data_IF_159778060981
#
_entry.id   IF_159778060981
#
_cell.length_a   1.000
_cell.length_b   1.000
_cell.length_c   1.000
_cell.angle_alpha   90.00
_cell.angle_beta   90.00
_cell.angle_gamma   90.00
#
_symmetry.space_group_name_H-M   'P 1'
#
loop_
_entity.id
_entity.type
_entity.pdbx_description
1 polymer ?
#
# COMPACT_ATOMS: atom_id res chain seq x y z
N UNK A 1 -11.13 -20.28 -11.91
CA UNK A 1 -9.58 -19.78 -12.04
C UNK A 1 -9.41 -20.26 -13.46
N UNK A 2 -9.26 -19.60 -14.27
CA UNK A 2 -8.81 -19.78 -15.66
C UNK A 2 -7.31 -20.44 -15.78
N UNK A 3 -7.16 -21.76 -16.69
CA UNK A 3 -6.05 -22.30 -16.49
C UNK A 3 -5.35 -21.76 -17.34
N UNK A 4 -4.24 -20.75 -16.27
CA UNK A 4 -3.14 -20.04 -17.85
C UNK A 4 -1.91 -20.90 -17.71
N UNK A 5 -1.59 -21.52 -19.34
CA UNK A 5 -0.81 -22.26 -19.68
C UNK A 5 0.48 -22.13 -19.12
N UNK A 6 1.62 -23.04 -19.06
CA UNK A 6 2.78 -22.88 -18.31
C UNK A 6 3.95 -21.71 -18.52
N UNK A 7 3.57 -21.97 -20.09
CA UNK A 7 4.15 -21.07 -21.11
C UNK A 7 3.43 -20.10 -21.16
N UNK A 8 2.61 -19.15 -20.79
CA UNK A 8 2.44 -17.75 -21.34
C UNK A 8 3.22 -17.42 -20.48
N UNK A 9 3.67 -15.92 -21.04
CA UNK A 9 4.13 -14.82 -20.85
C UNK A 9 3.38 -13.83 -20.94
N UNK A 10 3.35 -12.66 -19.94
CA UNK A 10 3.04 -11.15 -20.20
C UNK A 10 4.05 -11.05 -21.73
N UNK A 11 3.03 -9.80 -22.05
CA UNK A 11 3.95 -8.83 -23.33
C UNK A 11 4.46 -7.89 -22.57
N UNK A 12 6.25 -8.01 -23.11
CA UNK A 12 6.91 -7.18 -22.37
C UNK A 12 6.86 -5.69 -22.74
N UNK A 13 6.19 -5.49 -23.75
CA UNK A 13 6.10 -4.23 -24.32
C UNK A 13 4.98 -3.25 -23.24
N UNK A 14 4.80 -3.06 -22.39
CA UNK A 14 4.20 -2.28 -21.52
C UNK A 14 3.81 -0.69 -21.89
N UNK A 15 2.52 -0.78 -21.58
CA UNK A 15 2.33 0.54 -21.46
C UNK A 15 2.33 1.67 -20.23
N UNK A 16 2.64 2.55 -20.18
CA UNK A 16 2.74 3.68 -19.32
C UNK A 16 0.98 4.44 -18.77
N UNK A 17 0.12 4.35 -18.49
CA UNK A 17 -1.11 4.44 -18.21
C UNK A 17 -1.19 5.27 -16.85
N UNK A 18 0.04 5.75 -15.91
CA UNK A 18 0.21 7.01 -15.17
C UNK A 18 1.68 7.24 -14.89
N UNK A 19 1.52 8.66 -14.99
CA UNK A 19 2.89 9.24 -15.19
C UNK A 19 3.78 9.43 -16.23
N UNK A 20 4.28 9.43 -16.10
CA UNK A 20 5.15 9.59 -17.49
C UNK A 20 6.10 10.57 -18.12
N UNK A 21 6.00 11.75 -17.46
CA UNK A 21 6.12 12.99 -17.41
C UNK A 21 6.86 13.05 -16.53
N UNK A 22 8.48 12.52 -16.21
CA UNK A 22 9.86 12.60 -15.73
C UNK A 22 8.95 12.59 -13.96
N UNK A 23 9.98 12.93 -12.91
CA UNK A 23 9.50 13.25 -11.96
C UNK A 23 9.69 14.19 -11.27
N UNK A 24 8.64 14.61 -10.51
CA UNK A 24 8.28 15.43 -9.65
C UNK A 24 7.30 15.29 -8.73
N UNK A 25 6.44 16.76 -8.70
CA UNK A 25 5.18 16.52 -7.61
C UNK A 25 3.81 16.95 -8.20
N UNK A 26 3.82 17.65 -9.49
CA UNK A 26 2.59 17.28 -10.44
C UNK A 26 1.75 16.43 -10.54
N UNK A 27 0.34 16.75 -11.01
CA UNK A 27 -0.56 15.39 -10.21
C UNK A 27 -0.70 14.22 -12.05
N UNK A 28 0.38 14.52 -13.12
CA UNK A 28 0.89 13.97 -14.22
C UNK A 28 2.22 13.52 -14.22
N UNK A 29 2.76 13.83 -12.82
CA UNK A 29 4.02 13.55 -12.51
C UNK A 29 4.16 12.05 -11.49
N UNK A 30 5.33 11.56 -10.93
CA UNK A 30 4.98 10.51 -10.11
C UNK A 30 6.87 10.55 -9.47
N UNK A 31 6.89 10.65 -8.42
CA UNK A 31 8.41 10.16 -7.73
C UNK A 31 8.42 8.82 -6.77
N UNK A 32 9.17 8.29 -7.14
CA UNK A 32 9.66 6.83 -6.91
C UNK A 32 8.31 6.47 -6.34
N UNK A 33 7.45 5.74 -7.70
CA UNK A 33 6.04 4.68 -7.46
C UNK A 33 6.64 3.38 -6.59
N UNK A 34 6.11 2.70 -5.49
CA UNK A 34 6.28 1.94 -4.89
C UNK A 34 5.36 1.05 -4.89
N UNK A 35 4.04 1.64 -4.20
CA UNK A 35 2.90 1.01 -3.76
C UNK A 35 1.98 0.91 -5.12
N UNK A 36 1.38 -0.16 -5.24
CA UNK A 36 0.26 -0.13 -6.47
C UNK A 36 -0.91 -0.88 -6.08
N UNK A 37 -2.03 -0.87 -5.69
CA UNK A 37 -3.63 -1.32 -6.48
C UNK A 37 -4.09 -0.86 -7.02
N UNK A 38 -4.63 -1.56 -8.11
CA UNK A 38 -5.99 -1.59 -8.92
C UNK A 38 -6.71 -2.26 -8.39
N UNK A 39 -8.21 -1.78 -8.26
CA UNK A 39 -9.56 -2.17 -8.19
C UNK A 39 -10.15 -2.72 -10.04
N UNK A 40 -11.25 -3.41 -9.46
CA UNK A 40 -11.80 -3.87 -10.73
C UNK A 40 -12.78 -3.04 -11.36
N UNK A 41 -12.68 -1.33 -10.70
CA UNK A 41 -13.16 -0.49 -11.60
C UNK A 41 -12.04 0.10 -12.19
N UNK A 42 -10.83 -0.16 -12.18
CA UNK A 42 -10.00 0.41 -13.18
C UNK A 42 -9.06 1.44 -12.27
N UNK A 43 -9.64 1.45 -11.29
CA UNK A 43 -8.82 2.60 -10.10
C UNK A 43 -7.86 2.18 -9.58
N UNK A 44 -6.83 3.07 -9.72
CA UNK A 44 -4.88 2.85 -9.44
C UNK A 44 -5.10 3.65 -8.38
N UNK A 45 -4.36 3.24 -7.20
CA UNK A 45 -3.83 3.86 -6.07
C UNK A 45 -2.58 3.57 -6.08
N UNK A 46 -1.54 4.95 -5.96
CA UNK A 46 -0.41 4.70 -6.16
C UNK A 46 0.27 5.40 -4.85
N UNK A 47 1.44 4.48 -4.27
CA UNK A 47 2.16 4.81 -2.95
C UNK A 47 3.31 5.55 -3.64
N UNK A 48 3.72 6.76 -3.69
CA UNK A 48 4.83 8.03 -3.85
C UNK A 48 5.90 8.12 -2.87
N UNK A 49 6.86 7.11 -3.00
CA UNK A 49 7.87 7.59 -1.70
C UNK A 49 8.43 8.49 -1.34
N UNK A 50 8.93 9.24 -2.95
CA UNK A 50 9.85 10.53 -2.70
C UNK A 50 8.78 11.70 -2.61
N UNK A 51 7.49 11.53 -2.88
CA UNK A 51 6.24 12.65 -3.14
C UNK A 51 5.39 12.50 -1.79
N UNK A 52 6.10 11.49 -0.54
CA UNK A 52 5.24 11.31 0.19
C UNK A 52 3.66 11.91 0.59
N UNK A 53 2.99 10.91 -0.22
CA UNK A 53 1.69 10.63 -0.16
C UNK A 53 1.35 9.33 -0.92
N UNK A 54 -0.20 9.44 -1.43
CA UNK A 54 -0.29 8.86 -1.91
C UNK A 54 -1.52 9.27 -2.84
N UNK A 55 -1.65 8.83 -4.97
CA UNK A 55 -2.05 9.22 -5.33
C UNK A 55 -3.07 8.52 -6.45
N UNK A 56 -4.71 8.61 -6.40
CA UNK A 56 -5.22 8.04 -7.30
C UNK A 56 -5.17 8.49 -8.71
N UNK A 57 -5.70 7.54 -9.33
CA UNK A 57 -5.21 7.47 -10.86
C UNK A 57 -6.50 6.60 -11.75
N UNK A 58 -7.43 7.05 -12.35
CA UNK A 58 -8.27 6.66 -13.16
C UNK A 58 -7.36 5.88 -13.90
N UNK A 59 -7.88 4.79 -15.11
CA UNK A 59 -7.20 4.44 -16.24
C UNK A 59 -7.84 5.17 -17.19
N UNK A 60 -7.01 5.37 -18.03
CA UNK A 60 -7.87 6.90 -19.12
C UNK A 60 -7.70 8.33 -18.84
N UNK A 61 -7.41 8.44 -17.45
CA UNK A 61 -6.95 9.97 -17.10
C UNK A 61 -5.59 10.38 -17.35
N UNK A 62 -5.22 11.43 -17.72
CA UNK A 62 -3.67 12.30 -17.62
C UNK A 62 -3.12 12.69 -16.63
N UNK A 63 -3.88 12.99 -15.74
CA UNK A 63 -4.05 13.46 -14.14
C UNK A 63 -4.25 12.22 -13.54
N UNK A 64 -3.42 12.37 -12.36
CA UNK A 64 -3.97 11.71 -10.38
C UNK A 64 -4.79 12.57 -9.66
N UNK A 65 -5.10 12.10 -8.63
CA UNK A 65 -5.72 13.30 -7.81
C UNK A 65 -5.32 13.04 -6.17
N UNK A 66 -4.19 13.29 -5.43
CA UNK A 66 -3.66 13.31 -4.43
C UNK A 66 -4.98 13.14 -3.33
N UNK A 67 -5.16 11.68 -2.90
CA UNK A 67 -5.66 11.57 -1.72
C UNK A 67 -5.18 10.93 -0.47
N UNK A 68 -4.11 11.10 0.05
CA UNK A 68 -3.43 10.51 1.24
C UNK A 68 -2.24 11.83 1.20
N UNK A 69 -1.66 12.00 2.39
CA UNK A 69 -0.20 12.64 2.59
C UNK A 69 -0.36 13.97 1.68
N UNK A 70 0.93 14.50 1.27
CA UNK A 70 1.24 15.51 0.01
C UNK A 70 1.66 16.99 1.00
N UNK A 71 1.49 16.72 2.62
CA UNK A 71 1.51 17.90 2.96
C UNK A 71 2.97 17.95 3.74
N UNK A 72 4.08 17.44 2.56
CA UNK A 72 5.14 17.29 3.19
C UNK A 72 5.30 15.90 3.52
N UNK A 73 6.88 15.70 3.63
CA UNK A 73 7.26 14.44 4.71
C UNK A 73 6.64 14.86 6.38
N UNK A 74 6.53 14.29 7.05
CA UNK A 74 5.96 14.18 8.45
C UNK A 74 5.35 13.41 9.12
N UNK A 75 5.15 13.19 10.29
CA UNK A 75 4.06 12.36 11.34
C UNK A 75 2.72 12.63 11.71
N UNK A 76 2.49 14.06 11.10
CA UNK A 76 1.35 14.52 11.06
C UNK A 76 0.25 13.29 10.97
N UNK A 77 -1.20 13.74 11.36
CA UNK A 77 -2.54 12.78 10.73
C UNK A 77 -3.02 13.18 9.37
N UNK A 78 -2.45 14.20 8.79
CA UNK A 78 -2.43 14.63 7.51
C UNK A 78 -1.23 14.32 6.31
N UNK A 79 0.14 13.80 7.19
CA UNK A 79 1.19 13.57 6.54
C UNK A 79 1.51 12.09 6.37
N UNK A 80 2.60 11.80 5.43
CA UNK A 80 2.97 10.41 5.47
C UNK A 80 4.79 10.76 5.58
N UNK A 81 5.48 9.52 5.36
CA UNK A 81 7.13 9.59 5.39
C UNK A 81 7.36 8.31 4.69
N UNK A 82 7.64 8.67 3.50
CA UNK A 82 7.95 7.20 2.79
C UNK A 82 7.08 5.85 2.39
N UNK A 83 5.63 6.21 1.96
CA UNK A 83 4.83 5.14 1.96
C UNK A 83 5.40 3.86 0.81
N UNK A 84 5.23 3.00 1.53
CA UNK A 84 5.81 1.43 0.48
C UNK A 84 4.69 0.72 -0.01
N UNK A 85 3.59 0.59 0.19
CA UNK A 85 2.18 0.14 0.07
C UNK A 85 0.95 1.29 0.53
N UNK A 86 -0.39 0.65 -0.27
CA UNK A 86 -1.52 0.91 -0.32
C UNK A 86 -2.63 -0.31 -0.72
N UNK A 87 -3.32 0.09 -0.14
CA UNK A 87 -4.77 -1.05 -0.78
C UNK A 87 -6.15 -0.26 -0.35
N UNK A 88 -6.85 -0.56 -0.87
CA UNK A 88 -8.63 -0.06 -1.16
C UNK A 88 -9.32 -1.10 -0.14
N UNK A 89 -9.60 -1.29 0.88
CA UNK A 89 -10.83 -1.56 2.29
C UNK A 89 -12.28 -1.06 1.13
N UNK A 90 -13.05 -2.09 0.16
CA UNK A 90 -13.88 -1.25 -0.67
C UNK A 90 -14.94 -1.58 0.77
N UNK A 91 -15.05 -2.54 1.76
CA UNK A 91 -16.22 -2.54 2.57
C UNK A 91 -16.22 -1.37 3.42
N UNK A 92 -14.86 -0.90 4.04
CA UNK A 92 -15.14 0.58 4.94
C UNK A 92 -14.64 1.78 4.13
N UNK A 93 -14.84 1.44 2.61
CA UNK A 93 -14.52 2.78 1.74
C UNK A 93 -13.24 3.51 1.93
N UNK A 94 -12.13 2.99 2.56
CA UNK A 94 -10.57 3.44 2.91
C UNK A 94 -9.60 3.18 2.06
N UNK A 95 -8.72 3.80 1.97
CA UNK A 95 -7.28 3.23 1.99
C UNK A 95 -6.51 2.70 3.22
N UNK A 96 -5.69 1.64 3.16
CA UNK A 96 -4.68 0.86 4.48
C UNK A 96 -3.36 1.19 3.41
N UNK A 97 -2.91 2.42 4.04
CA UNK A 97 -1.14 2.81 3.85
C UNK A 97 -0.21 2.24 4.67
N UNK A 98 0.85 1.56 4.51
CA UNK A 98 2.07 1.27 4.58
C UNK A 98 3.11 2.75 4.79
N UNK A 99 3.08 3.21 6.05
CA UNK A 99 3.90 4.59 6.47
C UNK A 99 5.20 4.15 6.87
N UNK A 100 5.69 3.31 5.92
CA UNK A 100 7.30 3.20 6.70
C UNK A 100 8.09 3.83 7.85
N UNK A 101 8.26 5.29 6.78
CA UNK A 101 8.80 6.57 7.82
C UNK A 101 8.24 6.78 9.35
N UNK A 102 7.47 6.70 9.43
CA UNK A 102 6.93 6.68 10.54
C UNK A 102 6.17 5.33 11.27
N UNK A 103 6.46 4.35 11.15
CA UNK A 103 6.54 2.90 11.32
C UNK A 103 5.22 2.66 11.85
N UNK A 104 4.10 2.89 10.90
CA UNK A 104 3.22 2.49 11.61
C UNK A 104 1.91 2.46 9.82
N UNK A 105 0.89 1.62 10.01
CA UNK A 105 -0.18 1.45 9.41
C UNK A 105 -1.35 2.32 9.92
N UNK A 106 -1.66 2.92 8.62
CA UNK A 106 -2.89 3.73 8.75
C UNK A 106 -4.14 4.25 7.79
N UNK A 107 -4.94 3.91 8.41
CA UNK A 107 -6.32 4.46 7.12
C UNK A 107 -7.12 5.64 7.05
N UNK A 108 -6.85 5.61 5.76
CA UNK A 108 -7.29 7.20 5.46
C UNK A 108 -9.20 6.85 4.87
N UNK A 109 -10.36 7.50 5.04
CA UNK A 109 -11.31 7.76 4.63
C UNK A 109 -11.35 8.18 3.10
N UNK A 110 -11.71 7.56 2.05
CA UNK A 110 -12.02 7.86 0.61
C UNK A 110 -13.09 8.86 0.58
N UNK A 111 -13.68 8.88 1.43
CA UNK A 111 -14.91 9.93 1.46
C UNK A 111 -14.62 11.04 1.58
N UNK A 112 -15.59 11.98 0.35
CA UNK A 112 -15.49 13.83 0.44
C UNK A 112 -15.34 14.55 1.73
N UNK A 113 -14.23 15.01 2.20
CA UNK A 113 -13.43 15.99 3.28
C UNK A 113 -12.83 15.66 4.08
N UNK A 114 -12.57 13.79 4.46
CA UNK A 114 -11.53 13.27 4.63
C UNK A 114 -9.93 13.60 4.57
N UNK A 115 -9.50 14.26 5.27
CA UNK A 115 -7.86 14.80 5.17
C UNK A 115 -6.59 13.68 6.36
N UNK A 116 -7.23 13.34 7.01
CA UNK A 116 -6.67 12.30 8.19
C UNK A 116 -6.48 11.08 8.09
N UNK A 117 -5.80 10.42 8.86
CA UNK A 117 -5.45 9.39 8.89
C UNK A 117 -5.03 8.75 9.75
N UNK A 118 -5.94 7.80 10.54
CA UNK A 118 -6.00 7.08 11.95
C UNK A 118 -4.85 6.13 11.50
N UNK A 119 -4.13 5.98 12.78
CA UNK A 119 -3.56 4.71 13.01
C UNK A 119 -3.88 3.43 13.64
N UNK A 120 -3.74 2.13 12.66
CA UNK A 120 -4.34 1.23 12.43
C UNK A 120 -3.30 0.15 13.55
N UNK A 121 -2.18 0.07 13.17
CA UNK A 121 -1.22 -0.73 13.68
C UNK A 121 0.31 0.53 14.13
N UNK A 122 0.53 0.46 15.18
CA UNK A 122 1.81 1.22 16.08
C UNK A 122 3.38 0.18 15.68
N UNK A 123 4.24 0.74 15.60
CA UNK A 123 5.15 0.39 16.20
C UNK A 123 5.85 -1.27 15.20
N UNK A 124 5.66 -1.05 13.68
CA UNK A 124 6.14 -1.79 12.89
C UNK A 124 6.53 -0.92 11.56
N UNK A 125 7.80 -1.83 11.12
CA UNK A 125 8.56 -1.44 9.91
C UNK A 125 7.59 -2.20 8.62
N UNK A 126 6.31 -1.12 8.29
CA UNK A 126 5.68 -2.32 7.75
C UNK A 126 6.51 -1.64 5.98
N UNK A 127 6.34 -2.98 5.18
CA UNK A 127 6.66 -2.61 3.64
C UNK A 127 5.97 -3.05 2.95
N UNK A 128 5.27 -4.48 3.29
CA UNK A 128 3.89 -4.79 2.16
C UNK A 128 2.89 -5.04 2.75
N UNK A 129 1.58 -5.21 2.03
CA UNK A 129 0.12 -5.18 2.33
C UNK A 129 -0.43 -5.76 1.97
N UNK A 130 -1.56 -7.07 2.09
CA UNK A 130 -2.27 -7.74 1.36
C UNK A 130 -3.41 -7.84 2.67
N UNK A 131 -5.06 -8.21 1.95
CA UNK A 131 -5.97 -8.27 2.89
C UNK A 131 -6.27 -9.22 2.13
N UNK A 132 -7.26 -10.18 2.79
CA UNK A 132 -7.84 -11.96 2.52
C UNK A 132 -9.43 -11.10 2.68
N UNK A 133 -10.26 -12.62 1.87
CA UNK A 133 -11.90 -12.02 1.47
C UNK A 133 -12.36 -12.03 3.06
N UNK A 134 -11.85 -12.93 4.27
CA UNK A 134 -12.59 -12.15 5.68
C UNK A 134 -12.01 -11.14 6.40
N UNK A 135 -11.06 -10.21 5.71
CA UNK A 135 -10.62 -8.76 6.13
C UNK A 135 -9.37 -8.96 7.25
N UNK A 136 -8.88 -9.93 7.19
CA UNK A 136 -7.72 -10.96 8.11
C UNK A 136 -6.48 -9.14 7.03
N UNK A 137 -6.12 -8.48 7.90
CA UNK A 137 -4.85 -7.75 7.00
C UNK A 137 -3.36 -8.39 7.50
N UNK A 138 -2.77 -8.45 6.30
CA UNK A 138 -1.28 -9.23 6.09
C UNK A 138 -0.68 -7.95 5.81
N UNK A 139 0.85 -7.88 7.23
CA UNK A 139 1.57 -7.01 6.93
C UNK A 139 2.91 -8.00 7.34
N UNK A 140 3.93 -7.10 6.23
CA UNK A 140 5.37 -7.85 6.13
C UNK A 140 6.00 -6.62 7.06
N UNK A 141 6.77 -7.07 8.09
CA UNK A 141 7.24 -6.38 8.80
C UNK A 141 8.79 -6.49 8.51
N UNK A 142 9.61 -5.60 7.83
CA UNK A 142 10.80 -5.53 7.20
C UNK A 142 11.91 -5.75 8.41
N UNK A 143 11.82 -5.53 9.19
CA UNK A 143 13.00 -5.51 9.82
C UNK A 143 12.81 -6.92 11.10
N UNK A 144 11.87 -7.01 11.39
CA UNK A 144 11.60 -8.19 12.03
C UNK A 144 11.50 -9.64 11.02
N UNK A 145 11.54 -9.25 9.64
CA UNK A 145 11.72 -10.24 8.64
C UNK A 145 10.73 -11.50 9.17
N UNK A 146 9.14 -11.08 8.80
CA UNK A 146 7.89 -11.62 9.47
C UNK A 146 6.37 -10.84 8.75
N UNK A 147 5.76 -11.97 8.50
CA UNK A 147 4.72 -11.51 8.19
C UNK A 147 3.73 -11.77 8.95
N UNK A 148 3.12 -10.32 9.65
CA UNK A 148 1.68 -11.19 10.56
C UNK A 148 0.68 -10.86 9.87
N UNK A 149 -0.44 -11.40 10.66
CA UNK A 149 -2.09 -11.16 10.20
C UNK A 149 -2.70 -10.47 11.91
N UNK A 150 -3.89 -9.38 10.79
CA UNK A 150 -4.24 -8.52 12.19
C UNK A 150 -5.99 -8.54 11.48
N UNK A 151 -6.82 -8.88 12.56
CA UNK A 151 -7.91 -8.35 12.13
C UNK A 151 -8.14 -7.13 12.76
N UNK A 152 -9.42 -6.13 12.44
CA UNK A 152 -9.44 -5.06 12.22
C UNK A 152 -10.12 -5.06 13.77
N UNK A 153 -9.33 -3.79 14.92
CA UNK A 153 -9.39 -3.85 16.06
C UNK A 153 -8.41 -4.82 16.80
N UNK A 154 -7.48 -5.87 16.25
CA UNK A 154 -6.50 -6.43 17.06
C UNK A 154 -5.38 -5.28 17.73
N UNK A 155 -5.12 -5.62 18.66
CA UNK A 155 -3.71 -4.89 19.75
C UNK A 155 -2.49 -5.63 18.90
N UNK A 156 -2.48 -7.08 18.55
CA UNK A 156 -1.45 -7.72 18.22
C UNK A 156 -1.63 -8.76 17.52
N UNK A 157 -0.34 -8.44 16.27
CA UNK A 157 -1.03 -9.69 15.10
C UNK A 157 -0.44 -10.80 15.44
N UNK A 158 -1.14 -11.68 14.88
CA UNK A 158 -0.87 -13.16 14.92
C UNK A 158 0.37 -13.48 13.76
N UNK A 159 1.70 -13.95 14.25
CA UNK A 159 2.78 -14.43 13.18
C UNK A 159 2.52 -15.33 12.49
N UNK A 160 2.29 -15.12 11.05
CA UNK A 160 1.95 -15.90 9.99
C UNK A 160 2.56 -16.94 9.02
N UNK A 161 4.26 -15.92 8.69
CA UNK A 161 5.64 -16.92 8.44
C UNK A 161 6.23 -16.09 8.88
N UNK A 162 7.71 -16.03 8.83
CA UNK A 162 9.31 -16.09 9.57
C UNK A 162 9.38 -15.61 10.55
N UNK A 163 9.93 -14.32 11.42
CA UNK A 163 10.01 -14.37 12.59
C UNK A 163 11.59 -14.94 13.54
N UNK A 164 12.45 -15.52 12.31
CA UNK A 164 13.62 -15.85 12.62
C UNK A 164 14.90 -15.56 11.82
N UNK A 165 15.61 -14.81 12.86
CA UNK A 165 16.65 -13.87 11.50
C UNK A 165 17.31 -14.63 10.22
N UNK A 166 17.23 -13.94 9.48
CA UNK A 166 18.00 -14.31 8.18
C UNK A 166 18.37 -15.71 8.17
N UNK A 167 17.14 -16.83 7.47
CA UNK A 167 17.37 -18.10 7.08
C UNK A 167 16.35 -18.98 6.37
N UNK A 168 16.52 -19.69 5.44
CA UNK A 168 15.44 -20.86 5.15
C UNK A 168 14.37 -21.41 5.65
N UNK A 169 14.34 -21.42 7.52
CA UNK A 169 13.67 -22.12 8.00
C UNK A 169 12.02 -21.99 7.88
N UNK A 170 11.15 -22.58 6.89
CA UNK A 170 9.46 -22.55 6.96
C UNK A 170 9.29 -23.08 8.42
N UNK A 171 8.97 -22.10 8.80
CA UNK A 171 7.66 -22.25 9.96
C UNK A 171 6.78 -22.14 9.44
N UNK A 172 6.07 -22.90 9.30
CA UNK A 172 4.50 -23.07 8.79
C UNK A 172 3.82 -23.29 10.78
N UNK A 173 2.81 -22.37 11.31
CA UNK A 173 2.26 -22.41 12.18
C UNK A 173 0.69 -22.10 11.57
N UNK A 174 -0.18 -23.43 12.00
CA UNK A 174 -1.26 -24.22 11.88
C UNK A 174 -2.30 -22.98 12.30
#
# INVERSE_FOLDING_TARGET
IHNIPADTRWKQNGVTVAGGHGNGSATNQLWFPNGLFVDDDQTMVIGEWKNHRIIQWKMGNTNGQVVAGGHGQGNRSDQLAYPTDVLIDKESDSLIICDLGNQRVVQWSRRSGTTQGKILIDNIDCYGLAMDDQRYLYVSDYTKHEVRRYQIGDKNGTLVAGGHRNGSGLARIE
#
